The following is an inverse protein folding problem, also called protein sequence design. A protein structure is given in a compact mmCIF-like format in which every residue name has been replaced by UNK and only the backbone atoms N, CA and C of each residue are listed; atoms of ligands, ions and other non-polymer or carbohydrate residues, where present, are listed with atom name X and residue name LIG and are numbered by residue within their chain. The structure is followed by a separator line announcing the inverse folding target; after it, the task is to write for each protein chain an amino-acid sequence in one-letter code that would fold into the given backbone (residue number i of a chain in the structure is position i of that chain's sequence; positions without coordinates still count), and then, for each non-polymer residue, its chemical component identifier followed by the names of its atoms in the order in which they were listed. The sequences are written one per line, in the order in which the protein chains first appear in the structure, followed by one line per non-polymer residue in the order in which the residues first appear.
data_IF_948257115447
#
_entry.id   IF_948257115447
#
_cell.length_a   1.000
_cell.length_b   1.000
_cell.length_c   1.000
_cell.angle_alpha   90.00
_cell.angle_beta   90.00
_cell.angle_gamma   90.00
#
_symmetry.space_group_name_H-M   'P 1'
#
loop_
_entity.id
_entity.type
_entity.pdbx_description
1 polymer ?
#
# COMPACT_ATOMS: atom_id res chain seq x y z
N UNK A 1 -31.98 4.66 -15.38
CA UNK A 1 -30.85 3.90 -16.16
C UNK A 1 -30.06 4.73 -16.08
N UNK A 2 -28.67 3.91 -15.83
CA UNK A 2 -26.87 4.52 -15.36
C UNK A 2 -26.59 5.37 -16.72
N UNK A 3 -26.11 6.36 -16.14
CA UNK A 3 -25.38 7.56 -17.41
C UNK A 3 -24.87 7.05 -18.84
N UNK A 4 -24.04 5.91 -18.84
CA UNK A 4 -23.28 5.36 -19.19
C UNK A 4 -24.34 4.39 -20.29
N UNK A 5 -25.50 3.86 -20.14
CA UNK A 5 -26.30 2.96 -20.56
C UNK A 5 -27.16 3.79 -21.49
N UNK A 6 -27.73 4.91 -20.84
CA UNK A 6 -28.41 5.84 -21.72
C UNK A 6 -27.57 6.66 -23.40
N UNK A 7 -26.35 7.25 -22.67
CA UNK A 7 -25.28 7.24 -23.81
C UNK A 7 -25.00 5.93 -25.01
N UNK A 8 -25.03 4.68 -24.21
CA UNK A 8 -24.56 3.24 -25.12
C UNK A 8 -26.32 3.44 -26.12
N UNK A 9 -27.65 3.26 -25.76
CA UNK A 9 -28.27 3.17 -25.79
C UNK A 9 -28.76 4.74 -27.04
N UNK A 10 -28.67 5.47 -26.99
CA UNK A 10 -28.30 6.79 -27.85
C UNK A 10 -27.50 6.47 -29.32
N UNK A 11 -26.52 6.47 -28.69
CA UNK A 11 -25.21 6.33 -29.68
C UNK A 11 -25.48 4.88 -30.43
N UNK A 12 -25.85 3.81 -30.03
CA UNK A 12 -25.98 2.62 -30.72
C UNK A 12 -24.76 2.01 -30.62
N UNK A 13 -23.36 2.23 -30.19
CA UNK A 13 -22.27 1.66 -30.28
C UNK A 13 -21.59 1.37 -28.85
N UNK A 14 -20.61 0.15 -28.88
CA UNK A 14 -20.44 0.31 -27.54
C UNK A 14 -20.13 1.43 -26.67
N UNK A 15 -19.86 1.17 -25.45
CA UNK A 15 -19.23 2.48 -24.88
C UNK A 15 -18.13 1.86 -23.68
N UNK A 16 -17.37 2.45 -23.93
CA UNK A 16 -16.17 2.26 -22.44
C UNK A 16 -15.61 3.19 -21.88
N UNK A 17 -15.68 3.45 -20.46
CA UNK A 17 -14.87 4.31 -20.19
C UNK A 17 -13.64 4.22 -19.30
N UNK A 18 -12.35 5.11 -20.27
CA UNK A 18 -10.97 5.33 -19.72
C UNK A 18 -11.09 5.99 -18.41
N UNK A 19 -9.79 5.18 -17.85
CA UNK A 19 -9.38 6.22 -17.08
C UNK A 19 -8.29 7.37 -17.37
N UNK A 20 -8.81 8.86 -17.32
CA UNK A 20 -7.84 9.72 -17.52
C UNK A 20 -6.68 10.54 -16.64
N UNK A 21 -6.15 10.75 -16.44
CA UNK A 21 -5.74 11.88 -15.74
C UNK A 21 -5.81 11.77 -14.21
N UNK A 22 -4.98 11.96 -12.81
CA UNK A 22 -5.94 12.38 -11.99
C UNK A 22 -6.50 13.75 -11.84
N UNK A 23 -8.04 13.99 -11.49
CA UNK A 23 -8.34 12.32 -10.59
C UNK A 23 -9.16 11.42 -11.56
N UNK A 24 -9.22 10.60 -11.11
CA UNK A 24 -9.76 9.05 -11.74
C UNK A 24 -10.99 8.96 -11.31
N UNK A 25 -11.78 9.01 -11.86
CA UNK A 25 -13.69 9.16 -11.65
C UNK A 25 -13.87 7.71 -11.26
N UNK A 26 -13.14 6.79 -12.30
CA UNK A 26 -13.68 5.16 -12.12
C UNK A 26 -12.86 4.80 -10.93
N UNK A 27 -11.43 5.25 -10.39
CA UNK A 27 -10.56 4.93 -9.51
C UNK A 27 -11.77 4.89 -8.06
N UNK A 28 -12.01 6.58 -8.49
CA UNK A 28 -13.07 6.51 -7.15
C UNK A 28 -14.20 5.79 -6.64
N UNK A 29 -14.63 5.49 -7.65
CA UNK A 29 -15.84 4.67 -7.71
C UNK A 29 -15.58 2.98 -6.81
N UNK A 30 -14.22 2.60 -7.41
CA UNK A 30 -13.54 1.28 -7.28
C UNK A 30 -13.43 1.84 -5.96
N UNK A 31 -12.69 2.71 -5.55
CA UNK A 31 -12.35 2.75 -4.21
C UNK A 31 -13.73 2.90 -3.14
N UNK A 32 -14.44 3.39 -3.70
CA UNK A 32 -16.06 3.48 -2.65
C UNK A 32 -16.95 2.60 -2.72
N UNK A 33 -16.72 1.90 -3.94
CA UNK A 33 -17.63 -0.18 -4.13
C UNK A 33 -16.51 -0.99 -2.76
N UNK A 34 -15.15 -1.47 -2.69
CA UNK A 34 -14.61 -1.62 -1.80
C UNK A 34 -14.63 -1.32 -0.55
N UNK A 35 -14.74 -0.01 -0.17
CA UNK A 35 -14.96 0.40 0.85
C UNK A 35 -15.96 0.03 1.94
N UNK A 36 -17.06 0.09 0.76
CA UNK A 36 -18.77 -0.28 1.04
C UNK A 36 -18.77 -1.81 1.68
N UNK A 37 -18.33 -2.48 0.65
CA UNK A 37 -17.99 -4.34 0.92
C UNK A 37 -17.37 -4.34 1.99
N UNK A 38 -16.44 -3.92 2.72
CA UNK A 38 -15.67 -4.23 3.40
C UNK A 38 -16.24 -3.78 5.04
N UNK A 39 -16.98 -2.59 4.72
CA UNK A 39 -18.18 -2.13 5.83
C UNK A 39 -18.91 -3.23 6.35
N UNK A 40 -19.70 -3.55 4.98
CA UNK A 40 -20.58 -5.00 4.93
C UNK A 40 -20.37 -6.14 5.25
N UNK A 41 -19.03 -6.42 5.11
CA UNK A 41 -18.71 -7.51 5.67
C UNK A 41 -17.78 -7.17 7.30
N UNK A 42 -18.52 -6.45 8.22
CA UNK A 42 -17.89 -6.33 9.08
C UNK A 42 -16.70 -5.74 9.66
N UNK A 43 -16.08 -4.91 8.25
CA UNK A 43 -14.71 -4.12 9.09
C UNK A 43 -15.21 -2.96 8.92
N UNK A 44 -14.17 -2.29 9.67
CA UNK A 44 -14.11 -1.38 10.64
C UNK A 44 -13.20 0.08 9.54
N UNK A 45 -13.84 1.05 8.97
CA UNK A 45 -12.91 2.05 8.62
C UNK A 45 -12.81 3.50 9.49
N UNK A 46 -11.39 3.74 9.62
CA UNK A 46 -10.95 5.09 10.07
C UNK A 46 -10.57 6.13 9.38
N UNK A 47 -11.63 7.30 9.01
CA UNK A 47 -10.92 7.88 7.84
C UNK A 47 -10.69 8.97 8.82
N UNK A 48 -9.80 9.72 8.08
CA UNK A 48 -8.49 10.95 9.28
C UNK A 48 -7.90 10.43 10.45
N UNK A 49 -7.79 9.45 10.51
CA UNK A 49 -6.80 9.17 11.59
C UNK A 49 -5.76 8.46 10.75
N UNK A 50 -4.32 8.15 11.52
CA UNK A 50 -2.89 7.51 11.10
C UNK A 50 -2.37 7.19 12.19
N UNK A 51 -1.53 6.09 12.14
CA UNK A 51 -0.86 5.49 12.36
C UNK A 51 0.53 6.07 12.87
N UNK A 52 0.92 6.36 14.25
CA UNK A 52 2.10 6.96 14.38
C UNK A 52 3.21 6.31 14.33
N UNK A 53 3.21 5.03 15.54
CA UNK A 53 4.09 4.61 15.78
C UNK A 53 3.38 2.83 16.14
N UNK A 54 4.70 1.82 16.18
CA UNK A 54 4.10 0.73 16.42
C UNK A 54 5.14 0.32 17.87
N UNK A 55 4.52 -0.78 18.49
CA UNK A 55 5.27 -1.58 19.49
C UNK A 55 5.80 -2.66 18.92
N UNK A 56 6.53 -3.15 18.95
CA UNK A 56 7.42 -4.43 18.44
C UNK A 56 7.82 -5.47 19.51
N UNK A 57 7.80 -6.46 19.83
CA UNK A 57 8.75 -7.46 20.85
C UNK A 57 8.90 -8.35 20.57
N UNK A 58 9.79 -8.96 20.85
CA UNK A 58 10.25 -10.42 19.98
C UNK A 58 10.17 -10.64 18.11
N UNK A 59 10.59 -9.68 17.67
CA UNK A 59 10.09 -10.23 16.46
C UNK A 59 8.38 -9.58 15.75
N UNK A 60 7.36 -9.32 16.63
CA UNK A 60 6.21 -8.99 16.79
C UNK A 60 5.88 -7.46 16.90
N UNK A 61 4.68 -7.55 16.17
CA UNK A 61 4.26 -6.14 16.33
C UNK A 61 2.91 -6.53 17.42
N UNK A 62 3.04 -6.02 18.41
CA UNK A 62 2.02 -5.95 19.96
C UNK A 62 1.10 -4.84 19.80
N UNK A 63 1.10 -3.87 19.76
CA UNK A 63 0.44 -2.36 19.35
C UNK A 63 0.76 -1.19 17.84
N UNK A 64 -0.39 -0.82 17.78
CA UNK A 64 -0.41 -0.03 17.05
C UNK A 64 -0.87 1.42 17.64
N UNK A 65 -0.45 2.50 17.37
CA UNK A 65 -0.64 4.39 18.14
C UNK A 65 -1.13 4.76 17.09
N UNK A 66 -2.32 5.46 17.05
CA UNK A 66 -3.01 6.07 16.07
C UNK A 66 -3.24 7.37 16.63
N UNK A 67 -3.49 8.26 15.51
CA UNK A 67 -3.33 10.37 16.31
C UNK A 67 -4.46 9.90 16.97
N UNK A 68 -6.00 9.76 16.50
CA UNK A 68 -7.03 10.06 16.97
C UNK A 68 -7.37 8.96 18.41
N UNK A 69 -6.19 8.03 18.63
CA UNK A 69 -6.81 6.81 20.04
C UNK A 69 -5.23 7.04 20.91
N UNK A 70 -4.51 8.45 20.53
CA UNK A 70 -3.32 8.78 21.98
C UNK A 70 -2.20 7.41 21.95
N UNK A 71 -2.47 7.15 23.64
CA UNK A 71 -1.74 6.13 24.04
C UNK A 71 -2.15 4.92 24.25
N UNK A 72 -3.65 4.95 23.76
CA UNK A 72 -4.07 3.37 23.80
C UNK A 72 -4.21 2.38 22.31
N UNK A 73 -3.41 1.38 22.38
CA UNK A 73 -3.23 0.78 21.48
C UNK A 73 -4.35 0.33 20.81
N UNK A 74 -4.06 -0.01 19.53
CA UNK A 74 -4.83 -0.76 18.62
C UNK A 74 -4.03 -2.24 18.52
N UNK A 75 -4.74 -3.56 19.03
CA UNK A 75 -3.86 -5.00 18.69
C UNK A 75 -4.48 -5.52 17.77
N UNK A 76 -3.60 -6.38 16.76
CA UNK A 76 -4.07 -7.17 16.32
C UNK A 76 -3.28 -8.36 16.20
N UNK A 77 -4.11 -9.68 15.62
CA UNK A 77 -3.34 -10.65 15.68
C UNK A 77 -2.21 -10.80 14.31
N UNK A 78 -2.68 -9.86 13.17
CA UNK A 78 -1.96 -9.50 11.94
C UNK A 78 -2.04 -7.90 11.59
N UNK A 79 -0.89 -7.55 10.72
CA UNK A 79 -0.89 -6.27 10.43
C UNK A 79 -0.34 -6.51 9.42
N UNK A 80 -0.99 -5.48 7.86
CA UNK A 80 -0.73 -5.02 6.51
C UNK A 80 -0.36 -4.06 6.27
N UNK A 81 1.07 -3.26 6.16
CA UNK A 81 0.98 -2.07 5.74
C UNK A 81 0.90 -2.15 4.40
N UNK A 82 -0.05 -1.28 3.82
CA UNK A 82 -1.07 -1.05 2.50
C UNK A 82 -0.63 0.96 2.51
N UNK A 83 0.15 1.33 2.97
CA UNK A 83 0.13 3.24 3.23
C UNK A 83 0.64 3.55 1.98
N UNK A 84 0.92 3.06 0.74
CA UNK A 84 1.48 3.65 0.17
C UNK A 84 2.81 4.00 -0.52
N UNK A 85 3.05 4.48 -1.38
CA UNK A 85 4.76 5.20 -1.48
C UNK A 85 4.83 6.81 -0.76
N UNK A 86 5.42 7.69 -1.11
CA UNK A 86 5.60 9.04 -0.82
C UNK A 86 4.68 9.53 -1.33
N UNK A 87 3.76 9.82 -2.02
CA UNK A 87 2.47 10.32 -1.87
C UNK A 87 1.53 10.02 -0.94
N UNK A 88 1.93 8.71 -0.59
CA UNK A 88 0.70 8.77 0.36
C UNK A 88 1.43 8.79 1.93
N UNK A 89 2.28 9.48 1.85
CA UNK A 89 3.36 9.17 3.41
C UNK A 89 3.54 8.03 3.50
N UNK A 90 3.30 6.92 3.03
CA UNK A 90 4.05 5.53 3.42
C UNK A 90 5.55 5.24 3.21
N UNK A 91 6.51 6.27 2.72
CA UNK A 91 7.53 6.58 2.86
C UNK A 91 7.40 7.74 2.87
N UNK A 92 8.51 8.15 3.65
CA UNK A 92 9.29 9.34 4.34
C UNK A 92 10.49 10.05 3.50
N UNK A 93 10.88 10.89 2.81
CA UNK A 93 12.04 11.29 2.46
C UNK A 93 12.75 12.56 3.03
N UNK A 94 13.57 12.62 4.19
CA UNK A 94 14.45 13.44 4.73
C UNK A 94 15.33 13.33 4.39
N UNK A 95 16.66 14.24 5.12
CA UNK A 95 17.53 15.01 5.01
C UNK A 95 18.69 13.68 4.69
N UNK A 96 18.64 12.97 5.68
CA UNK A 96 19.17 11.11 6.26
C UNK A 96 19.34 10.32 5.36
N UNK A 97 17.92 9.93 4.31
CA UNK A 97 17.37 9.31 3.42
C UNK A 97 16.04 8.61 3.33
N UNK A 98 15.49 7.80 2.59
CA UNK A 98 14.12 7.25 2.85
C UNK A 98 13.89 6.26 4.25
N UNK A 99 12.95 6.43 4.40
CA UNK A 99 12.44 5.63 5.76
C UNK A 99 10.73 5.54 5.37
N UNK A 100 10.71 4.00 6.48
CA UNK A 100 9.07 3.47 6.53
C UNK A 100 9.16 4.50 8.12
N UNK A 101 7.79 5.40 7.80
CA UNK A 101 8.12 6.09 9.54
C UNK A 101 7.64 5.71 10.38
N UNK A 102 6.41 4.12 10.46
CA UNK A 102 6.01 3.77 11.39
C UNK A 102 6.51 2.35 12.70
N UNK A 103 7.35 1.94 11.58
CA UNK A 103 7.72 0.67 11.81
C UNK A 103 8.78 0.52 11.94
N UNK A 104 9.74 1.56 11.44
CA UNK A 104 10.93 1.15 11.11
C UNK A 104 12.04 0.19 10.26
N UNK A 105 11.21 -0.05 8.64
CA UNK A 105 11.41 -1.24 8.56
C UNK A 105 12.41 -0.93 6.96
N UNK A 106 13.10 -2.05 6.78
CA UNK A 106 14.15 -1.69 6.03
C UNK A 106 13.76 -1.55 4.59
N UNK A 107 14.31 -0.09 4.11
CA UNK A 107 14.05 0.08 2.67
C UNK A 107 15.05 0.27 1.78
N UNK A 108 14.77 -0.59 0.39
CA UNK A 108 15.37 -0.37 -0.31
C UNK A 108 15.75 0.95 -0.94
N UNK A 109 16.33 1.71 -1.08
CA UNK A 109 17.23 3.28 -1.27
C UNK A 109 18.24 3.10 -1.72
N UNK A 110 18.59 4.04 -2.60
CA UNK A 110 20.28 5.14 -2.84
C UNK A 110 20.49 5.82 -1.37
N UNK A 111 22.06 5.69 -0.97
CA UNK A 111 22.59 6.12 -0.09
C UNK A 111 22.79 7.93 -0.50
N UNK A 112 22.80 8.38 -1.82
CA UNK A 112 23.47 9.74 -2.09
C UNK A 112 21.84 10.12 -2.96
N UNK A 113 21.54 11.49 -2.32
CA UNK A 113 20.23 12.04 -2.34
C UNK A 113 20.43 11.98 -4.08
N UNK A 114 21.13 12.87 -4.58
CA UNK A 114 22.00 13.20 -6.55
C UNK A 114 21.11 11.75 -7.45
N UNK A 115 21.49 10.42 -6.41
CA UNK A 115 21.48 9.83 -7.31
C UNK A 115 19.58 9.18 -7.25
N UNK A 116 18.96 9.54 -6.39
CA UNK A 116 17.48 9.01 -6.19
C UNK A 116 16.63 9.43 -7.52
N UNK A 117 16.95 10.31 -8.63
CA UNK A 117 16.37 10.80 -10.05
C UNK A 117 17.24 11.41 -10.42
N UNK A 118 16.98 10.89 -12.38
CA UNK A 118 17.81 11.14 -13.73
C UNK A 118 17.21 12.97 -13.92
N UNK A 119 18.02 13.36 -14.56
CA UNK A 119 17.90 14.59 -15.14
C UNK A 119 16.95 14.14 -16.32
N UNK A 120 17.11 13.19 -16.98
CA UNK A 120 16.11 12.96 -18.24
C UNK A 120 14.90 12.29 -17.37
N UNK A 121 13.82 13.37 -17.99
CA UNK A 121 12.48 13.03 -17.28
C UNK A 121 11.86 11.87 -17.91
N UNK A 122 12.65 10.90 -19.40
CA UNK A 122 11.65 10.12 -19.50
C UNK A 122 12.58 8.92 -19.22
N UNK A 123 13.89 8.68 -18.66
CA UNK A 123 14.75 7.67 -18.13
C UNK A 123 13.89 7.35 -16.73
N UNK A 124 14.06 6.13 -16.39
CA UNK A 124 13.30 5.11 -15.06
C UNK A 124 13.91 6.26 -14.04
N UNK A 125 13.42 6.57 -13.26
CA UNK A 125 14.16 6.92 -12.11
C UNK A 125 14.05 6.28 -11.20
N UNK A 126 15.24 5.91 -10.42
CA UNK A 126 15.63 4.84 -9.15
C UNK A 126 14.49 5.48 -7.84
N UNK A 127 14.30 6.51 -7.76
CA UNK A 127 13.18 6.77 -6.70
C UNK A 127 11.78 5.87 -6.60
N UNK A 128 11.40 5.37 -8.15
CA UNK A 128 10.81 4.74 -8.16
C UNK A 128 10.29 3.17 -7.59
N UNK A 129 11.53 2.70 -7.56
CA UNK A 129 12.17 1.23 -7.02
C UNK A 129 12.24 1.26 -5.96
N UNK A 130 12.10 2.51 -5.07
CA UNK A 130 12.12 2.77 -3.27
C UNK A 130 11.29 1.70 -2.88
N UNK A 131 10.98 1.25 -1.62
CA UNK A 131 10.20 0.69 -0.91
C UNK A 131 11.25 0.14 0.23
N UNK A 132 9.99 -1.00 0.99
CA UNK A 132 9.71 -1.60 1.79
C UNK A 132 10.30 -3.08 1.68
N UNK A 133 11.64 -3.40 1.95
CA UNK A 133 12.14 -4.96 2.17
C UNK A 133 10.89 -5.96 2.54
N UNK A 134 10.85 -7.36 1.49
CA UNK A 134 10.14 -8.12 2.32
C UNK A 134 10.50 -9.30 2.08
N UNK A 135 10.84 -10.32 2.79
CA UNK A 135 10.75 -11.46 2.50
C UNK A 135 10.14 -12.38 1.62
N UNK A 136 10.13 -13.70 0.94
CA UNK A 136 9.71 -14.33 -0.17
C UNK A 136 7.78 -14.39 0.03
N UNK A 137 7.75 -14.55 1.24
CA UNK A 137 6.18 -14.42 1.63
C UNK A 137 5.71 -13.17 1.84
N UNK A 138 6.48 -11.87 1.31
CA UNK A 138 6.09 -10.83 1.65
C UNK A 138 5.52 -9.79 3.16
N UNK A 139 6.67 -11.20 4.12
CA UNK A 139 6.58 -9.78 5.33
C UNK A 139 7.88 -9.33 5.09
N UNK A 140 7.60 -7.67 5.94
CA UNK A 140 8.33 -6.65 6.03
C UNK A 140 9.71 -7.21 6.79
N UNK A 141 10.76 -6.77 6.22
CA UNK A 141 12.21 -6.90 6.97
C UNK A 141 12.26 -6.03 7.87
N UNK A 142 13.06 -6.21 9.25
CA UNK A 142 13.64 -5.35 10.06
C UNK A 142 14.95 -5.69 10.57
N UNK A 143 15.62 -4.07 10.35
CA UNK A 143 17.19 -5.31 10.86
C UNK A 143 17.58 -6.29 10.12
N UNK A 144 17.27 -6.26 9.22
CA UNK A 144 17.29 -8.10 8.05
C UNK A 144 16.57 -9.26 8.24
N UNK A 145 15.81 -9.18 9.16
CA UNK A 145 14.42 -10.04 9.88
C UNK A 145 13.23 -9.90 9.32
N UNK A 146 12.70 -10.95 9.38
CA UNK A 146 10.99 -10.82 8.66
C UNK A 146 9.80 -10.80 9.83
N UNK A 147 9.23 -9.70 10.58
CA UNK A 147 8.58 -9.49 11.32
C UNK A 147 7.32 -10.48 11.14
N UNK A 148 7.27 -11.68 12.26
CA UNK A 148 6.43 -12.59 12.07
C UNK A 148 4.96 -12.67 11.70
N UNK A 149 4.12 -11.09 11.71
CA UNK A 149 2.44 -10.75 11.53
C UNK A 149 2.96 -9.49 11.19
N UNK A 150 3.40 -8.62 10.55
CA UNK A 150 4.04 -7.77 9.54
C UNK A 150 3.78 -7.72 7.88
N UNK A 151 3.28 -7.58 7.26
CA UNK A 151 3.29 -8.07 5.63
C UNK A 151 3.22 -6.25 5.31
N UNK A 152 3.64 -6.05 4.18
CA UNK A 152 4.22 -5.05 3.15
C UNK A 152 3.80 -5.58 1.82
N UNK A 153 2.43 -5.05 0.99
CA UNK A 153 1.67 -4.86 0.59
C UNK A 153 1.22 -3.27 -0.67
N UNK A 154 1.55 -3.67 -2.09
CA UNK A 154 1.32 -2.96 -3.16
C UNK A 154 2.40 -1.66 -3.05
N UNK A 155 2.52 -0.39 -3.25
CA UNK A 155 3.20 0.36 -3.89
C UNK A 155 4.09 1.27 -2.47
N UNK A 156 4.41 0.17 -1.45
CA UNK A 156 4.72 0.61 -0.24
C UNK A 156 6.51 -0.46 -0.75
N UNK A 157 5.95 -1.45 -1.02
CA UNK A 157 6.88 -2.39 -1.57
C UNK A 157 8.23 -2.02 -2.58
N UNK A 158 9.78 -2.56 -2.38
CA UNK A 158 10.63 -1.94 -3.58
C UNK A 158 10.64 -3.44 -4.01
N UNK A 159 11.88 -2.45 -4.83
CA UNK A 159 12.07 -3.52 -5.92
C UNK A 159 11.55 -3.39 -7.60
N UNK A 160 10.79 -2.73 -7.48
CA UNK A 160 9.93 -2.76 -8.75
C UNK A 160 9.77 -1.04 -9.32
N UNK A 161 10.05 -1.01 -10.87
CA UNK A 161 9.13 0.34 -11.40
C UNK A 161 7.65 0.13 -11.64
N UNK A 162 6.78 1.16 -11.44
CA UNK A 162 5.03 0.52 -11.61
C UNK A 162 5.10 1.27 -13.02
N UNK A 163 5.58 2.15 -13.29
CA UNK A 163 5.96 3.13 -14.16
C UNK A 163 6.16 2.68 -15.58
N UNK A 164 7.46 2.11 -15.61
CA UNK A 164 8.75 1.58 -16.29
C UNK A 164 7.48 0.13 -17.14
N UNK A 165 7.47 -0.30 -15.98
CA UNK A 165 7.09 -1.84 -16.06
C UNK A 165 5.65 -2.13 -16.17
N UNK A 166 4.80 -1.10 -15.87
CA UNK A 166 3.20 -0.97 -16.05
C UNK A 166 2.30 -2.01 -15.09
N UNK A 167 3.44 -2.42 -14.17
CA UNK A 167 2.51 -3.53 -13.27
C UNK A 167 2.00 -2.97 -12.13
N UNK A 168 2.10 -1.31 -11.51
CA UNK A 168 1.95 -0.80 -10.44
C UNK A 168 0.54 -1.36 -9.49
N UNK A 169 -0.64 -1.45 -10.47
CA UNK A 169 -1.81 -2.33 -10.24
C UNK A 169 -2.17 -3.70 -10.11
N UNK A 170 -1.45 -4.40 -10.66
CA UNK A 170 -0.97 -5.52 -10.74
C UNK A 170 -0.39 -5.95 -9.20
N UNK A 171 0.64 -5.36 -8.85
CA UNK A 171 1.12 -5.72 -7.68
C UNK A 171 0.24 -5.28 -6.74
N UNK A 172 -0.50 -4.07 -6.27
CA UNK A 172 -1.37 -3.42 -5.40
C UNK A 172 -2.56 -5.05 -5.44
N UNK A 173 -3.17 -5.61 -6.48
CA UNK A 173 -4.09 -6.44 -5.88
C UNK A 173 -3.69 -7.69 -5.70
N UNK A 174 -2.35 -8.22 -6.66
CA UNK A 174 -2.08 -9.43 -6.10
C UNK A 174 -1.10 -9.51 -5.02
N UNK A 175 -0.53 -8.30 -4.57
CA UNK A 175 -0.19 -8.35 -3.03
C UNK A 175 -1.18 -8.59 -2.32
N UNK A 176 -2.57 -7.62 -1.88
CA UNK A 176 -3.13 -8.06 -1.07
C UNK A 176 -3.82 -9.53 -1.15
N UNK A 177 -4.46 -9.76 -2.46
CA UNK A 177 -5.21 -11.07 -2.57
C UNK A 177 -3.95 -12.43 -1.78
N UNK A 178 -2.75 -12.15 -2.10
CA UNK A 178 -1.73 -13.20 -1.91
C UNK A 178 -1.19 -13.35 -0.25
N UNK A 179 -1.52 -11.83 0.27
CA UNK A 179 -1.34 -11.89 1.97
C UNK A 179 -3.13 -12.36 2.42
N UNK A 180 -3.84 -11.71 1.87
CA UNK A 180 -5.12 -12.20 2.51
C UNK A 180 -5.45 -13.55 2.65
N UNK A 181 -5.15 -14.41 1.87
CA UNK A 181 -4.81 -15.89 1.47
C UNK A 181 -4.02 -16.88 2.82
N UNK A 182 -2.77 -15.58 3.11
CA UNK A 182 -2.06 -16.75 3.80
C UNK A 182 -2.64 -16.21 5.22
N UNK A 183 -2.96 -14.83 5.58
CA UNK A 183 -3.76 -14.39 6.58
C UNK A 183 -4.78 -15.71 6.81
N UNK A 184 -5.76 -15.76 5.65
CA UNK A 184 -7.01 -16.58 6.00
C UNK A 184 -6.62 -18.31 6.49
N UNK A 185 -5.56 -18.61 5.60
CA UNK A 185 -5.06 -20.11 5.90
C UNK A 185 -4.26 -20.42 7.89
N UNK A 186 -3.57 -19.19 7.95
CA UNK A 186 -2.91 -19.36 9.13
C UNK A 186 -4.39 -19.22 11.04
N UNK A 187 -5.53 -18.52 10.10
CA UNK A 187 -6.52 -18.52 11.10
C UNK A 187 -7.30 -19.58 10.88
N UNK A 188 -7.26 -21.07 9.59
CA UNK A 188 -7.87 -21.83 9.66
C UNK A 188 -7.11 -23.07 10.61
N UNK A 189 -5.83 -22.90 10.92
CA UNK A 189 -4.93 -24.09 11.72
C UNK A 189 -5.50 -23.72 12.85
N UNK A 190 -5.84 -25.42 13.58
CA UNK A 190 -6.38 -25.47 14.96
C UNK A 190 -4.83 -25.08 16.03
#
# INVERSE_FOLDING_TARGET
MPPLLALQAAVGKPVRLLPTLPPSVLGMRLHQALRRRLQQLGGVFMPGDSVLRADIDAGRVTGLYTRNHGDIPLQAQQVVLASGSFFSNGLAADFDGVREPVFGLDVDSQADRADWSRSDLFAPQPYLQFGVRTDGRLRALRHGEALTNLYAIGAVTGGYDPLRQGCGAGVSLIGALHVAQQIAAEEERP
#
